data_IF_409281026550
#
_entry.id   IF_409281026550
#
_cell.length_a   1.000
_cell.length_b   1.000
_cell.length_c   1.000
_cell.angle_alpha   90.00
_cell.angle_beta   90.00
_cell.angle_gamma   90.00
#
_symmetry.space_group_name_H-M   'P 1'
#
loop_
_entity.id
_entity.type
_entity.pdbx_description
1 polymer ?
#
# COMPACT_ATOMS: atom_id res chain seq x y z
N UNK A 1 8.98 19.50 22.97
CA UNK A 1 8.05 18.78 22.35
C UNK A 1 7.72 18.14 23.52
N UNK A 2 6.44 18.21 23.72
CA UNK A 2 5.81 17.47 24.91
C UNK A 2 4.82 16.23 24.40
N UNK A 3 5.32 16.03 23.13
CA UNK A 3 5.04 14.70 22.48
C UNK A 3 5.90 13.55 22.93
N UNK A 4 5.35 12.61 22.83
CA UNK A 4 6.08 11.07 22.94
C UNK A 4 5.69 10.05 22.02
N UNK A 5 7.03 10.06 20.84
CA UNK A 5 6.47 9.07 19.52
C UNK A 5 6.87 7.47 19.95
N UNK A 6 5.61 6.79 19.31
CA UNK A 6 5.87 5.83 19.24
C UNK A 6 6.17 4.94 17.74
N UNK A 7 7.08 4.22 17.50
CA UNK A 7 7.09 3.95 16.38
C UNK A 7 6.74 2.29 15.91
N UNK A 8 5.80 1.92 15.82
CA UNK A 8 5.04 0.65 15.47
C UNK A 8 6.37 -0.30 14.64
N UNK A 9 6.98 0.10 14.15
CA UNK A 9 8.03 -1.21 13.51
C UNK A 9 9.04 -1.23 14.81
N UNK A 10 9.28 -0.75 15.71
CA UNK A 10 10.17 -0.81 16.81
C UNK A 10 9.27 -1.98 17.51
N UNK A 11 7.94 -1.10 17.67
CA UNK A 11 7.08 -2.15 18.78
C UNK A 11 6.90 -3.82 18.14
N UNK A 12 7.22 -3.80 17.00
CA UNK A 12 7.14 -4.87 16.41
C UNK A 12 5.58 -5.53 15.91
N UNK A 13 4.73 -4.40 15.60
CA UNK A 13 3.33 -4.45 15.51
C UNK A 13 3.15 -3.36 14.14
N UNK A 14 4.04 -3.51 13.08
CA UNK A 14 3.71 -2.80 11.48
C UNK A 14 2.96 -3.69 10.73
N UNK A 15 1.84 -3.32 10.50
CA UNK A 15 1.25 -3.89 9.23
C UNK A 15 0.83 -3.52 8.61
N UNK A 16 0.18 -3.97 6.84
CA UNK A 16 0.06 -3.48 6.07
C UNK A 16 -1.44 -2.72 6.09
N UNK A 17 -1.21 -1.81 5.44
CA UNK A 17 -2.29 -0.88 5.28
C UNK A 17 -3.15 -0.83 4.09
N UNK A 18 -2.73 -0.42 3.04
CA UNK A 18 -3.47 -0.53 1.74
C UNK A 18 -2.91 -1.43 0.96
N UNK A 19 -3.85 -2.02 -0.05
CA UNK A 19 -3.81 -2.88 -0.41
C UNK A 19 -4.83 -3.08 -1.80
N UNK A 20 -4.31 -3.40 -2.78
CA UNK A 20 -5.53 -3.98 -4.12
C UNK A 20 -6.25 -5.48 -3.80
N UNK A 21 -7.71 -5.29 -3.55
CA UNK A 21 -8.06 -6.56 -3.45
C UNK A 21 -9.25 -7.14 -4.43
N UNK A 22 -8.63 -8.15 -5.20
CA UNK A 22 -9.78 -8.84 -5.97
C UNK A 22 -10.17 -10.15 -5.27
N UNK A 23 -11.65 -10.74 -5.79
CA UNK A 23 -12.02 -11.51 -5.85
C UNK A 23 -10.78 -13.09 -6.40
N UNK A 24 -10.68 -14.08 -5.65
CA UNK A 24 -9.79 -15.11 -6.06
C UNK A 24 -10.37 -15.96 -7.78
N UNK A 25 -11.61 -15.82 -7.82
CA UNK A 25 -12.40 -16.33 -8.99
C UNK A 25 -12.06 -15.40 -10.48
N UNK A 26 -11.56 -14.16 -10.27
CA UNK A 26 -11.18 -13.24 -11.32
C UNK A 26 -9.47 -13.58 -11.49
N UNK A 27 -9.00 -13.83 -10.80
CA UNK A 27 -7.70 -14.47 -10.84
C UNK A 27 -7.16 -15.66 -12.16
N UNK A 28 -8.16 -16.01 -12.09
CA UNK A 28 -8.60 -17.18 -13.09
C UNK A 28 -9.08 -17.19 -14.75
N UNK A 29 -8.90 -15.56 -14.71
CA UNK A 29 -9.78 -15.06 -15.79
C UNK A 29 -8.27 -13.93 -16.86
N UNK A 30 -7.82 -14.69 -17.63
CA UNK A 30 -6.49 -14.02 -18.53
C UNK A 30 -6.96 -12.49 -18.90
N UNK A 31 -8.04 -12.62 -19.36
CA UNK A 31 -8.11 -11.46 -19.71
C UNK A 31 -8.42 -10.09 -18.67
N UNK A 32 -9.15 -10.48 -17.59
CA UNK A 32 -9.19 -9.64 -16.16
C UNK A 32 -7.93 -9.65 -15.57
N UNK A 33 -6.89 -10.57 -15.53
CA UNK A 33 -5.38 -10.28 -15.15
C UNK A 33 -4.62 -8.94 -16.01
N UNK A 34 -4.71 -9.32 -17.51
CA UNK A 34 -4.41 -8.68 -18.56
C UNK A 34 -4.72 -7.06 -18.37
N UNK A 35 -6.52 -6.91 -18.27
CA UNK A 35 -6.48 -5.27 -17.70
C UNK A 35 -6.24 -5.20 -16.36
N UNK A 36 -6.27 -5.82 -15.42
CA UNK A 36 -5.34 -5.83 -14.22
C UNK A 36 -4.21 -5.00 -13.88
N UNK A 37 -3.24 -5.77 -15.33
CA UNK A 37 -2.12 -5.28 -14.92
C UNK A 37 -1.39 -4.14 -15.52
N UNK A 38 -2.41 -3.77 -16.55
CA UNK A 38 -2.56 -2.28 -17.43
C UNK A 38 -2.64 -1.15 -15.88
N UNK A 39 -3.77 -1.38 -15.31
CA UNK A 39 -3.99 -0.53 -14.40
C UNK A 39 -2.60 -0.47 -13.25
N UNK A 40 -1.98 -1.57 -12.81
CA UNK A 40 -1.04 -1.66 -12.20
C UNK A 40 0.42 -0.53 -12.39
N UNK A 41 0.30 -1.08 -13.83
CA UNK A 41 1.81 -0.40 -14.71
C UNK A 41 1.43 1.24 -14.45
N UNK A 42 -0.11 1.35 -14.99
CA UNK A 42 -0.15 3.06 -14.94
C UNK A 42 -0.28 3.44 -13.57
N UNK A 43 -0.87 2.84 -12.44
CA UNK A 43 -0.73 3.33 -11.49
C UNK A 43 0.69 3.25 -10.50
N UNK A 44 1.76 2.12 -10.76
CA UNK A 44 2.98 2.50 -10.80
C UNK A 44 3.68 3.61 -11.36
N UNK A 45 3.31 3.84 -12.49
CA UNK A 45 4.09 5.12 -12.98
C UNK A 45 3.63 6.64 -12.44
N UNK A 46 2.09 6.47 -11.76
CA UNK A 46 1.57 7.56 -11.16
C UNK A 46 2.49 8.19 -10.35
N UNK A 47 3.00 6.55 -9.21
CA UNK A 47 3.58 6.86 -7.89
C UNK A 47 4.72 7.22 -8.34
N UNK A 48 5.55 6.64 -9.13
CA UNK A 48 6.95 7.35 -9.36
C UNK A 48 7.09 8.52 -10.12
N UNK A 49 6.12 8.99 -10.44
CA UNK A 49 5.96 10.73 -10.90
C UNK A 49 5.66 11.46 -9.57
N UNK A 50 4.85 11.01 -8.81
CA UNK A 50 4.47 11.37 -7.31
C UNK A 50 5.48 11.46 -6.40
N UNK A 51 6.45 10.45 -6.27
CA UNK A 51 7.86 10.51 -5.47
C UNK A 51 9.14 11.32 -6.32
N UNK A 52 9.03 11.62 -7.75
CA UNK A 52 9.70 12.74 -7.82
C UNK A 52 9.61 13.76 -7.84
N UNK A 53 8.25 14.42 -7.70
CA UNK A 53 7.55 15.72 -7.57
C UNK A 53 6.23 15.75 -6.53
N UNK A 54 6.98 15.26 -5.35
CA UNK A 54 5.91 15.37 -4.23
C UNK A 54 4.78 16.94 -4.10
N UNK A 55 5.16 17.89 -4.52
CA UNK A 55 4.41 19.20 -4.57
C UNK A 55 3.67 19.30 -5.43
N UNK A 56 3.92 18.90 -7.16
CA UNK A 56 3.23 18.21 -8.00
C UNK A 56 1.86 17.40 -7.63
N UNK A 57 2.56 16.54 -7.10
CA UNK A 57 1.04 15.52 -6.67
C UNK A 57 0.27 16.16 -5.23
N UNK A 58 0.88 16.57 -4.30
CA UNK A 58 -0.55 17.51 -3.48
C UNK A 58 -1.19 18.58 -4.42
N UNK A 59 -0.76 18.98 -5.83
CA UNK A 59 -1.23 19.54 -5.90
C UNK A 59 -2.38 19.12 -6.57
N UNK A 60 -2.27 17.96 -7.02
CA UNK A 60 -3.00 17.15 -8.44
C UNK A 60 -4.26 16.47 -7.40
N UNK A 61 -3.67 16.49 -5.59
CA UNK A 61 -4.48 15.87 -4.71
C UNK A 61 -6.07 16.65 -4.16
N UNK A 62 -5.74 17.92 -4.27
CA UNK A 62 -5.90 19.37 -3.78
C UNK A 62 -6.96 19.29 -4.77
N UNK A 63 -6.82 19.67 -5.77
CA UNK A 63 -7.64 20.28 -7.23
C UNK A 63 -8.67 18.92 -7.31
N UNK A 64 -8.26 17.66 -6.80
CA UNK A 64 -9.48 16.48 -6.59
C UNK A 64 -10.04 16.47 -5.53
N UNK A 65 -10.03 17.14 -4.56
CA UNK A 65 -10.63 17.15 -3.67
C UNK A 65 -11.79 17.41 -3.53
N UNK A 66 -13.33 17.01 -3.87
CA UNK A 66 -14.78 17.56 -3.75
C UNK A 66 -14.84 18.05 -2.51
N UNK A 67 -14.36 17.73 -1.27
CA UNK A 67 -14.51 18.23 -0.01
C UNK A 67 -14.30 19.46 0.42
N UNK A 68 -13.00 20.23 -0.36
CA UNK A 68 -12.42 21.00 0.47
C UNK A 68 -11.74 21.10 1.64
N UNK A 69 -11.67 19.93 1.78
CA UNK A 69 -10.76 19.88 3.16
C UNK A 69 -9.64 19.51 2.95
N UNK A 70 -8.72 19.07 1.90
CA UNK A 70 -7.09 19.04 1.73
C UNK A 70 -6.47 20.64 1.03
N UNK A 71 -5.84 20.55 2.17
CA UNK A 71 -4.96 21.76 1.83
C UNK A 71 -3.52 21.48 1.61
N UNK A 72 -3.28 22.31 0.38
CA UNK A 72 -1.76 22.14 -0.22
C UNK A 72 -0.63 22.29 0.81
N UNK A 73 -0.16 22.69 1.96
CA UNK A 73 0.56 22.72 3.00
C UNK A 73 0.70 20.87 3.45
N UNK A 74 -0.91 20.77 4.10
CA UNK A 74 -1.36 19.34 4.19
C UNK A 74 -0.78 17.86 3.26
N UNK A 75 -0.97 18.26 2.10
CA UNK A 75 -0.45 17.52 1.74
C UNK A 75 0.46 17.70 0.77
N UNK A 76 1.31 18.61 0.23
CA UNK A 76 2.94 18.65 0.78
C UNK A 76 3.87 17.86 1.44
N UNK A 77 3.16 18.11 2.68
CA UNK A 77 4.14 17.49 3.64
C UNK A 77 3.67 15.47 3.90
N UNK A 78 2.75 15.43 3.77
CA UNK A 78 1.97 13.93 3.41
C UNK A 78 2.79 12.90 2.47
N UNK A 79 2.73 14.16 1.36
CA UNK A 79 3.11 13.28 0.07
C UNK A 79 5.02 13.12 0.20
N UNK A 80 5.75 14.34 0.60
CA UNK A 80 6.83 13.92 1.22
C UNK A 80 7.50 12.84 1.95
N UNK A 81 6.51 12.66 2.87
CA UNK A 81 6.58 11.17 4.15
C UNK A 81 6.47 9.94 3.13
N UNK A 82 5.23 10.01 2.38
CA UNK A 82 4.17 9.01 1.91
C UNK A 82 6.26 8.46 0.63
N UNK A 83 6.33 9.07 0.44
CA UNK A 83 7.50 9.12 -1.32
C UNK A 83 9.28 8.48 -0.05
N UNK A 84 9.09 9.09 1.16
CA UNK A 84 10.30 8.82 1.86
C UNK A 84 9.85 6.99 2.13
N UNK A 85 8.51 6.42 2.32
CA UNK A 85 8.18 4.79 3.15
C UNK A 85 8.44 4.23 1.36
N UNK A 86 7.87 4.83 0.51
CA UNK A 86 7.99 4.13 -1.09
C UNK A 86 9.53 4.24 -1.40
N UNK A 87 10.66 4.57 -1.61
CA UNK A 87 11.65 4.96 -1.79
C UNK A 87 12.75 3.82 -0.66
N UNK A 88 12.33 4.05 0.80
CA UNK A 88 13.00 3.25 2.05
C UNK A 88 12.26 2.03 2.19
N UNK A 89 11.22 1.25 1.87
CA UNK A 89 11.26 0.30 2.03
C UNK A 89 11.39 -0.66 1.29
N UNK A 90 12.85 -1.12 0.86
CA UNK A 90 13.65 -2.09 0.54
C UNK A 90 13.62 -2.79 -0.64
N UNK A 91 12.26 -2.49 -0.76
CA UNK A 91 12.11 -3.37 -2.11
C UNK A 91 12.38 -2.82 -3.48
N UNK A 92 12.50 -3.44 -4.17
CA UNK A 92 13.18 -3.07 -5.55
C UNK A 92 12.11 -2.28 -6.11
N UNK A 93 10.99 -3.37 -6.06
CA UNK A 93 10.10 -3.04 -6.50
C UNK A 93 8.77 -2.28 -6.09
N UNK A 94 7.75 -1.12 -6.36
CA UNK A 94 6.68 -0.67 -5.85
C UNK A 94 5.66 -1.61 -5.73
N UNK A 95 4.71 -1.78 -5.20
CA UNK A 95 3.61 -2.25 -5.36
C UNK A 95 4.10 -3.78 -4.83
N UNK A 96 5.28 -4.50 -4.87
CA UNK A 96 5.25 -5.81 -4.49
C UNK A 96 4.73 -6.43 -2.91
N UNK A 97 4.21 -6.98 -3.04
CA UNK A 97 3.54 -7.91 -1.62
C UNK A 97 4.60 -9.13 -1.37
N UNK A 98 5.69 -8.50 -0.43
CA UNK A 98 6.18 -9.36 0.76
C UNK A 98 5.62 -10.33 1.17
N UNK A 99 6.05 -11.50 1.49
CA UNK A 99 5.75 -13.19 1.74
C UNK A 99 5.80 -12.25 3.51
N UNK A 100 7.01 -11.93 3.81
CA UNK A 100 7.42 -11.73 5.11
C UNK A 100 6.37 -10.73 5.98
N UNK A 101 6.14 -9.56 5.14
CA UNK A 101 5.22 -8.70 5.74
C UNK A 101 3.91 -9.02 5.60
N UNK A 102 3.23 -9.48 4.45
CA UNK A 102 2.24 -10.46 4.87
C UNK A 102 2.28 -11.22 6.03
N UNK A 103 2.89 -12.74 6.40
CA UNK A 103 2.81 -13.10 7.49
C UNK A 103 3.23 -12.30 8.72
N UNK A 104 3.97 -11.45 9.07
CA UNK A 104 3.76 -10.63 10.28
C UNK A 104 2.59 -9.79 10.58
N UNK A 105 1.90 -9.10 9.52
CA UNK A 105 0.42 -8.38 9.10
C UNK A 105 -0.57 -9.79 9.85
N UNK A 106 -0.74 -10.69 9.18
CA UNK A 106 -1.89 -12.14 9.49
C UNK A 106 -1.13 -12.21 11.35
N UNK A 107 -0.07 -12.67 11.54
CA UNK A 107 -0.16 -12.86 12.76
C UNK A 107 -0.28 -11.57 13.97
N UNK A 108 -0.23 -10.14 13.63
CA UNK A 108 -0.55 -9.42 14.74
C UNK A 108 -1.97 -8.96 14.35
N UNK A 109 -2.52 -9.64 13.38
CA UNK A 109 -4.02 -9.73 13.45
C UNK A 109 -4.76 -10.83 14.35
N UNK A 110 -4.03 -11.68 14.61
CA UNK A 110 -4.28 -13.13 14.93
C UNK A 110 -4.05 -12.50 16.39
N UNK A 111 -2.72 -11.80 16.88
CA UNK A 111 -2.87 -11.62 18.13
C UNK A 111 -3.32 -10.82 19.26
N UNK A 112 -4.81 -10.11 18.65
CA UNK A 112 -5.48 -8.79 19.34
C UNK A 112 -6.02 -8.90 20.54
N UNK A 113 -5.67 -9.64 21.66
CA UNK A 113 -5.99 -9.82 22.95
C UNK A 113 -7.26 -10.50 22.91
N UNK A 114 -8.40 -10.02 23.45
CA UNK A 114 -9.52 -10.49 23.81
C UNK A 114 -10.16 -10.38 22.35
N UNK A 115 -10.12 -9.63 21.26
CA UNK A 115 -11.23 -9.80 20.40
C UNK A 115 -9.71 -9.32 19.07
N UNK A 116 -9.60 -10.49 19.10
CA UNK A 116 -8.40 -10.11 17.81
C UNK A 116 -9.51 -10.23 16.27
N UNK A 117 -8.65 -9.41 15.10
CA UNK A 117 -9.27 -8.82 14.27
C UNK A 117 -9.94 -9.35 13.18
N UNK A 118 -8.92 -10.88 13.05
CA UNK A 118 -9.14 -12.06 12.48
C UNK A 118 -8.95 -13.14 13.06
N UNK A 119 -9.35 -14.26 13.23
CA UNK A 119 -10.27 -15.07 13.85
C UNK A 119 -9.35 -16.48 13.79
N UNK A 120 -9.08 -16.71 12.00
CA UNK A 120 -8.15 -17.64 11.65
C UNK A 120 -7.35 -16.88 10.91
N UNK A 121 -5.88 -17.64 10.73
CA UNK A 121 -5.58 -17.50 9.12
C UNK A 121 -5.94 -17.66 8.26
N UNK A 122 -5.77 -16.95 7.08
CA UNK A 122 -6.52 -16.52 5.66
C UNK A 122 -5.19 -17.76 5.05
N UNK A 123 -4.34 -17.98 5.26
CA UNK A 123 -3.23 -18.83 5.12
C UNK A 123 -2.59 -18.07 3.60
N UNK A 124 -1.20 -18.55 2.82
CA UNK A 124 -0.75 -18.01 1.54
C UNK A 124 -1.44 -17.50 0.19
N UNK A 125 -3.03 -18.53 0.47
CA UNK A 125 -3.76 -18.17 -0.95
C UNK A 125 -4.58 -16.66 -0.78
N UNK A 126 -4.49 -16.42 0.09
CA UNK A 126 -5.26 -15.28 0.69
C UNK A 126 -4.32 -13.86 0.10
N UNK A 127 -2.40 -14.08 -0.36
CA UNK A 127 -1.55 -13.67 -1.21
C UNK A 127 -1.49 -14.09 -2.60
N UNK A 128 -1.09 -13.13 -3.46
CA UNK A 128 -1.39 -13.31 -5.49
C UNK A 128 -0.31 -12.51 -5.51
N UNK A 129 0.66 -12.72 -6.04
CA UNK A 129 1.76 -11.99 -7.22
C UNK A 129 1.31 -12.15 -8.64
N UNK A 130 0.31 -12.80 -9.22
CA UNK A 130 0.09 -13.01 -10.71
C UNK A 130 -0.53 -11.80 -11.91
N UNK A 131 -1.28 -10.82 -10.92
CA UNK A 131 -1.27 -9.71 -11.27
C UNK A 131 -0.14 -8.73 -11.67
N UNK A 132 0.22 -8.85 -10.46
CA UNK A 132 1.86 -7.68 -10.25
C UNK A 132 3.09 -8.19 -11.20
N UNK A 133 3.37 -9.74 -11.15
CA UNK A 133 3.95 -10.33 -12.82
C UNK A 133 3.79 -9.80 -13.51
N UNK A 134 2.43 -9.62 -14.12
CA UNK A 134 1.64 -9.44 -15.13
C UNK A 134 2.36 -8.34 -15.74
N UNK A 135 2.20 -7.35 -14.85
CA UNK A 135 2.44 -5.71 -14.93
C UNK A 135 4.11 -5.46 -14.67
N UNK A 136 5.01 -6.84 -14.10
CA UNK A 136 6.16 -6.35 -13.95
C UNK A 136 7.05 -6.87 -15.54
N UNK A 137 6.13 -7.38 -16.33
CA UNK A 137 6.61 -7.50 -17.95
C UNK A 137 6.38 -6.11 -18.55
#
# INVERSE_FOLDING_TARGET
SDLVTFFYEKEGVATLEDGLYVMEAKLKDPAFVARMAKFLKASFKGWNDAVKDPEGAAKVVVAADASGSATLKVQKRQMENVAKLITNAGTPKIGYLEQSAYERTVKVLLAGGSSPVIKKDPGAAAMSHVVWDAAAK
#
